data_IF_054218542438
#
_entry.id   IF_054218542438
#
_cell.length_a   1.000
_cell.length_b   1.000
_cell.length_c   1.000
_cell.angle_alpha   90.00
_cell.angle_beta   90.00
_cell.angle_gamma   90.00
#
_symmetry.space_group_name_H-M   'P 1'
#
loop_
_entity.id
_entity.type
_entity.pdbx_description
1 polymer ?
#
# COMPACT_ATOMS: atom_id res chain seq x y z
N UNK A 1 12.24 -9.24 -4.62
CA UNK A 1 11.63 -8.36 -5.09
C UNK A 1 11.97 -7.13 -5.83
N UNK A 2 12.04 -6.50 -6.61
CA UNK A 2 12.63 -5.26 -6.58
C UNK A 2 11.85 -3.78 -6.94
N UNK A 3 10.57 -3.95 -6.65
CA UNK A 3 9.50 -2.91 -6.13
C UNK A 3 8.00 -3.93 -5.51
N UNK A 4 7.69 -2.80 -4.75
CA UNK A 4 6.32 -3.15 -3.89
C UNK A 4 5.63 -1.83 -3.49
N UNK A 5 4.79 -2.07 -4.03
CA UNK A 5 3.38 -1.10 -3.69
C UNK A 5 2.38 -1.58 -3.68
N UNK A 6 1.45 -1.34 -2.68
CA UNK A 6 0.28 -1.54 -2.29
C UNK A 6 -0.83 -0.60 -2.28
N UNK A 7 -1.80 -0.43 -2.95
CA UNK A 7 -2.70 0.47 -3.71
C UNK A 7 -4.74 -0.38 -2.86
N UNK A 8 -5.11 0.40 -1.94
CA UNK A 8 -6.12 0.14 -0.97
C UNK A 8 -7.34 0.74 -2.35
N UNK A 9 -8.38 0.35 -2.44
CA UNK A 9 -9.26 0.86 -3.57
C UNK A 9 -11.02 0.97 -3.52
N UNK A 10 -11.78 1.69 -3.04
CA UNK A 10 -13.04 1.85 -2.59
C UNK A 10 -13.98 2.34 -3.79
N UNK A 11 -15.01 1.55 -4.49
CA UNK A 11 -15.53 1.97 -5.69
C UNK A 11 -14.75 2.38 -6.82
N UNK A 12 -15.23 3.19 -7.27
CA UNK A 12 -13.98 3.81 -8.58
C UNK A 12 -13.40 4.69 -8.44
N UNK A 13 -13.58 5.72 -7.66
CA UNK A 13 -12.31 6.79 -7.85
C UNK A 13 -11.51 7.13 -6.42
N UNK A 14 -12.46 6.02 -5.53
CA UNK A 14 -11.37 6.46 -4.08
C UNK A 14 -10.24 5.22 -4.08
N UNK A 15 -9.17 5.63 -3.44
CA UNK A 15 -7.96 4.56 -2.89
C UNK A 15 -6.92 5.57 -2.32
N UNK A 16 -6.02 4.65 -1.60
CA UNK A 16 -5.04 5.26 -0.90
C UNK A 16 -3.72 4.12 -0.96
N UNK A 17 -2.77 4.93 -1.25
CA UNK A 17 -1.31 3.86 -0.94
C UNK A 17 -1.46 3.22 0.81
N UNK A 18 -0.50 2.29 0.60
CA UNK A 18 -0.33 1.62 1.90
C UNK A 18 0.77 1.40 1.83
N UNK A 19 1.72 1.13 2.94
CA UNK A 19 3.12 0.80 3.33
C UNK A 19 2.93 -0.27 2.97
N UNK A 20 3.88 -1.23 1.73
CA UNK A 20 4.37 -2.44 1.00
C UNK A 20 5.01 -3.21 2.25
N UNK A 21 4.59 -4.50 1.90
CA UNK A 21 4.98 -5.78 3.01
C UNK A 21 6.48 -6.01 2.65
N UNK A 22 6.88 -5.49 1.35
CA UNK A 22 8.55 -5.97 1.05
C UNK A 22 9.71 -4.75 1.58
N UNK A 23 10.32 -5.27 1.89
CA UNK A 23 11.61 -4.28 2.61
C UNK A 23 12.72 -4.55 2.58
N UNK A 24 13.72 -3.78 2.65
CA UNK A 24 15.02 -4.28 2.32
C UNK A 24 15.51 -4.53 3.72
N UNK A 25 16.89 -4.57 4.20
CA UNK A 25 17.72 -5.04 5.74
C UNK A 25 17.60 -3.70 6.72
N UNK A 26 17.28 -2.73 5.75
CA UNK A 26 16.81 -1.19 6.85
C UNK A 26 15.75 -1.31 6.93
N UNK A 27 14.86 -2.16 6.70
CA UNK A 27 12.98 -1.53 6.86
C UNK A 27 12.58 -0.59 6.17
N UNK A 28 13.66 -0.21 4.88
CA UNK A 28 13.24 0.49 3.72
C UNK A 28 12.53 0.12 2.76
N UNK A 29 11.71 0.70 2.52
CA UNK A 29 11.10 0.69 0.57
C UNK A 29 11.90 1.35 -0.52
N UNK A 30 11.86 0.30 -1.70
CA UNK A 30 12.57 1.06 -2.74
C UNK A 30 11.89 2.01 -3.23
N UNK A 31 11.19 3.05 -2.73
CA UNK A 31 10.66 4.07 -3.80
C UNK A 31 11.63 4.20 -5.13
N UNK A 32 10.29 4.16 -6.13
CA UNK A 32 11.08 3.99 -7.90
C UNK A 32 12.34 3.59 -8.03
N UNK A 33 12.56 2.71 -7.92
CA UNK A 33 13.58 1.32 -8.03
C UNK A 33 14.94 2.05 -8.05
N UNK A 34 15.09 3.04 -7.39
CA UNK A 34 16.57 3.64 -7.33
C UNK A 34 17.57 3.13 -6.55
N UNK A 35 17.17 2.57 -5.18
CA UNK A 35 18.64 1.89 -5.23
C UNK A 35 19.23 0.43 -5.39
N UNK A 36 18.03 -0.31 -5.88
CA UNK A 36 18.16 -1.88 -6.45
C UNK A 36 18.81 -2.61 -5.04
N UNK A 37 18.48 -2.12 -3.49
CA UNK A 37 18.83 -3.27 -2.81
C UNK A 37 17.64 -4.31 -3.07
N UNK A 38 18.06 -5.54 -2.37
CA UNK A 38 16.82 -6.58 -2.46
C UNK A 38 15.92 -6.76 -0.99
N UNK A 39 14.66 -6.41 -2.03
CA UNK A 39 13.68 -6.48 -0.52
C UNK A 39 12.77 -8.00 -0.36
N UNK A 40 12.95 -7.98 0.72
CA UNK A 40 12.48 -9.36 1.43
C UNK A 40 10.84 -8.92 2.18
N UNK A 41 10.23 -9.98 2.13
CA UNK A 41 8.96 -10.02 2.80
C UNK A 41 9.16 -9.87 4.51
N UNK A 42 8.87 -8.74 4.80
CA UNK A 42 8.61 -8.56 6.22
C UNK A 42 6.90 -9.81 6.50
N UNK A 43 7.02 -10.58 7.21
CA UNK A 43 6.11 -11.56 7.76
C UNK A 43 4.60 -10.03 8.40
N UNK A 44 5.25 -9.26 9.45
CA UNK A 44 4.38 -8.56 9.89
C UNK A 44 3.51 -7.89 9.21
N UNK A 45 4.26 -6.89 8.33
CA UNK A 45 3.62 -6.01 7.61
C UNK A 45 2.44 -6.81 7.00
N UNK A 46 2.82 -7.90 6.68
CA UNK A 46 1.84 -8.68 5.46
C UNK A 46 0.99 -9.25 6.24
N UNK A 47 0.71 -9.77 7.08
CA UNK A 47 0.08 -10.11 8.52
C UNK A 47 -1.35 -9.23 8.69
N UNK A 48 -0.43 -7.79 8.22
CA UNK A 48 -1.32 -6.65 8.88
C UNK A 48 -2.42 -6.73 7.54
N UNK A 49 -2.16 -6.30 6.35
CA UNK A 49 -2.83 -6.49 5.28
C UNK A 49 -3.68 -7.47 5.15
N UNK A 50 -3.47 -8.72 5.64
CA UNK A 50 -4.62 -9.71 6.07
C UNK A 50 -5.52 -9.72 6.78
N UNK A 51 -4.65 -9.15 7.57
CA UNK A 51 -6.19 -8.52 9.09
C UNK A 51 -7.21 -7.89 8.43
N UNK A 52 -6.44 -6.69 7.98
CA UNK A 52 -7.50 -5.70 7.36
C UNK A 52 -8.44 -5.96 6.66
N UNK A 53 -7.72 -6.53 5.25
CA UNK A 53 -8.95 -7.57 4.58
C UNK A 53 -9.74 -8.24 5.13
N UNK A 54 -9.41 -9.33 6.01
CA UNK A 54 -10.34 -10.56 6.70
C UNK A 54 -11.28 -9.73 7.13
N UNK A 55 -10.96 -8.15 7.95
CA UNK A 55 -11.81 -7.67 9.21
C UNK A 55 -12.63 -6.35 8.02
N UNK A 56 -12.23 -6.75 6.92
CA UNK A 56 -13.29 -5.75 6.15
C UNK A 56 -13.23 -4.36 6.58
N UNK A 57 -11.85 -3.37 7.21
CA UNK A 57 -11.33 -2.55 7.22
C UNK A 57 -10.83 -1.56 6.48
N UNK A 58 -10.80 -2.16 5.15
CA UNK A 58 -9.98 -1.45 3.78
C UNK A 58 -10.36 -0.08 3.61
N UNK A 59 -12.18 0.03 3.63
CA UNK A 59 -12.25 0.69 3.36
C UNK A 59 -12.27 2.19 4.42
N UNK A 60 -12.15 1.35 5.62
CA UNK A 60 -12.20 2.81 7.10
C UNK A 60 -10.66 3.57 6.29
N UNK A 61 -9.76 2.19 6.41
CA UNK A 61 -8.36 3.19 6.10
C UNK A 61 -8.25 3.98 5.05
N UNK A 62 -9.40 3.94 3.41
CA UNK A 62 -9.54 4.55 2.71
C UNK A 62 -9.83 5.85 3.37
N UNK A 63 -10.82 6.01 4.26
CA UNK A 63 -11.59 7.16 4.74
C UNK A 63 -10.65 7.76 5.77
N UNK A 64 -9.93 7.53 6.55
CA UNK A 64 -8.97 8.06 7.05
C UNK A 64 -7.68 9.05 6.47
N UNK A 65 -7.65 7.87 5.75
CA UNK A 65 -6.56 8.57 4.59
C UNK A 65 -7.17 10.06 3.61
N UNK A 66 -7.97 9.88 3.08
CA UNK A 66 -8.61 10.69 2.64
C UNK A 66 -9.01 12.22 3.86
N UNK A 67 -9.38 12.02 4.69
CA UNK A 67 -9.75 13.04 5.60
C UNK A 67 -8.35 13.86 5.82
N UNK A 68 -7.28 12.91 6.50
CA UNK A 68 -6.09 13.38 6.51
C UNK A 68 -5.35 13.89 5.41
N UNK A 69 -5.91 14.12 4.59
CA UNK A 69 -5.18 14.39 2.94
C UNK A 69 -3.68 13.62 2.45
N UNK A 70 -3.71 12.56 3.15
CA UNK A 70 -2.42 11.79 2.78
C UNK A 70 -2.55 10.96 1.89
N UNK A 71 -1.60 11.13 1.07
CA UNK A 71 -1.54 10.11 -0.17
C UNK A 71 -2.94 9.42 -0.93
N UNK A 72 -3.47 10.62 -1.50
CA UNK A 72 -4.55 10.31 -2.29
C UNK A 72 -4.45 9.77 -3.58
N UNK A 73 -5.66 8.85 -3.56
CA UNK A 73 -5.39 8.65 -5.36
C UNK A 73 -6.42 8.88 -5.67
N UNK A 74 -7.03 9.54 -6.76
CA UNK A 74 -8.13 9.10 -7.94
C UNK A 74 -7.91 8.15 -8.66
N UNK A 75 -8.46 6.83 -8.59
CA UNK A 75 -8.54 5.89 -9.36
C UNK A 75 -8.98 6.13 -10.75
N UNK A 76 -8.79 5.90 -11.37
CA UNK A 76 -9.49 5.76 -12.78
C UNK A 76 -9.07 4.53 -14.06
N UNK A 77 -10.31 3.46 -13.56
CA UNK A 77 -10.22 2.28 -13.92
C UNK A 77 -9.79 2.03 -15.65
N UNK A 78 -10.05 2.76 -16.38
CA UNK A 78 -9.98 3.13 -17.43
C UNK A 78 -8.70 3.34 -17.84
N UNK A 79 -7.52 3.70 -17.08
CA UNK A 79 -6.17 3.51 -17.75
C UNK A 79 -5.60 2.67 -16.13
N UNK A 80 -6.04 2.27 -15.72
CA UNK A 80 -5.37 0.89 -15.31
C UNK A 80 -5.19 -0.19 -15.92
#
# INVERSE_FOLDING_TARGET
VRESQVLFVAGKTKGCFYPPPYLDDYGETDQGLKRGNPLHLCLDRYRKIERLWRQHGVAEVIGHAQEANQTLVTIDWQHL
#
